data_IF_272982310266
#
_entry.id   IF_272982310266
#
_cell.length_a   1.000
_cell.length_b   1.000
_cell.length_c   1.000
_cell.angle_alpha   90.00
_cell.angle_beta   90.00
_cell.angle_gamma   90.00
#
_symmetry.space_group_name_H-M   'P 1'
#
loop_
_entity.id
_entity.type
_entity.pdbx_description
1 polymer ?
#
# COMPACT_ATOMS: atom_id res chain seq x y z
N UNK A 1 3.13 -49.68 -54.00
CA UNK A 1 4.36 -50.29 -55.11
C UNK A 1 5.48 -49.94 -54.77
N UNK A 2 6.72 -50.31 -54.64
CA UNK A 2 7.51 -49.93 -55.42
C UNK A 2 8.34 -48.53 -55.00
N UNK A 3 10.42 -48.82 -53.81
CA UNK A 3 10.57 -49.51 -53.33
C UNK A 3 11.88 -48.79 -52.91
N UNK A 4 12.74 -49.58 -53.18
CA UNK A 4 14.27 -49.91 -52.82
C UNK A 4 15.07 -48.66 -52.73
N UNK A 5 15.94 -48.08 -51.84
CA UNK A 5 17.32 -48.65 -51.18
C UNK A 5 18.59 -47.61 -52.22
N UNK A 6 19.33 -47.18 -51.44
CA UNK A 6 21.19 -47.41 -51.54
C UNK A 6 22.13 -46.82 -50.56
N UNK A 7 23.16 -47.63 -49.82
CA UNK A 7 24.14 -46.98 -49.45
C UNK A 7 24.66 -46.38 -49.65
N UNK A 8 26.39 -45.40 -49.01
CA UNK A 8 26.88 -45.00 -49.66
C UNK A 8 28.10 -45.03 -48.39
N UNK A 9 29.16 -45.72 -48.24
CA UNK A 9 30.64 -45.45 -47.48
C UNK A 9 31.57 -44.95 -47.76
N UNK A 10 32.28 -44.47 -46.95
CA UNK A 10 33.92 -44.35 -47.27
C UNK A 10 34.54 -43.37 -47.89
N UNK A 11 35.31 -42.01 -47.39
CA UNK A 11 36.56 -42.20 -47.76
C UNK A 11 38.04 -41.78 -46.23
N UNK A 12 39.18 -42.00 -46.76
CA UNK A 12 40.27 -42.85 -45.35
C UNK A 12 41.18 -41.51 -45.97
N UNK A 13 41.68 -41.17 -44.57
CA UNK A 13 43.21 -40.79 -44.03
C UNK A 13 43.50 -39.53 -44.52
N UNK A 14 44.36 -39.22 -43.63
CA UNK A 14 45.80 -39.64 -42.91
C UNK A 14 46.19 -38.50 -42.02
N UNK A 15 47.36 -39.53 -40.87
CA UNK A 15 48.49 -39.16 -40.16
C UNK A 15 48.75 -37.61 -39.82
N UNK A 16 49.29 -37.23 -38.67
CA UNK A 16 50.32 -36.35 -38.31
C UNK A 16 50.53 -36.66 -36.67
N UNK A 17 51.74 -36.96 -36.23
CA UNK A 17 52.41 -37.20 -35.17
C UNK A 17 52.00 -36.91 -34.02
N UNK A 18 52.24 -38.04 -32.94
CA UNK A 18 52.62 -37.74 -31.33
C UNK A 18 53.54 -36.78 -31.01
N UNK A 19 53.59 -35.79 -30.08
CA UNK A 19 54.57 -35.39 -29.50
C UNK A 19 53.91 -35.66 -27.86
N UNK A 20 55.10 -36.54 -27.18
CA UNK A 20 54.70 -36.63 -25.68
C UNK A 20 55.20 -35.32 -25.18
N UNK A 21 54.32 -34.91 -24.02
CA UNK A 21 54.56 -33.89 -23.05
C UNK A 21 53.87 -34.35 -21.98
N UNK A 22 54.02 -34.81 -21.14
CA UNK A 22 54.15 -34.80 -19.49
C UNK A 22 52.96 -34.06 -19.00
N UNK A 23 52.36 -35.14 -18.01
CA UNK A 23 50.91 -34.95 -17.03
C UNK A 23 51.66 -33.98 -16.13
N UNK A 24 51.29 -32.47 -15.73
CA UNK A 24 51.34 -32.36 -14.71
C UNK A 24 50.01 -31.35 -14.22
N UNK A 25 49.48 -31.94 -13.48
CA UNK A 25 48.09 -31.43 -12.30
C UNK A 25 49.21 -30.26 -11.24
N UNK A 26 48.43 -29.80 -10.82
CA UNK A 26 48.53 -29.40 -9.59
C UNK A 26 46.94 -28.31 -9.66
N UNK A 27 46.77 -29.81 -8.68
CA UNK A 27 46.07 -29.18 -7.39
C UNK A 27 44.85 -28.39 -6.91
N UNK A 28 43.35 -28.84 -7.98
CA UNK A 28 42.17 -27.84 -8.20
C UNK A 28 42.07 -27.29 -6.39
N UNK A 29 42.37 -26.22 -5.70
CA UNK A 29 41.94 -25.62 -4.77
C UNK A 29 40.37 -24.99 -4.90
N UNK A 30 39.49 -25.78 -4.53
CA UNK A 30 38.45 -25.18 -4.72
C UNK A 30 38.27 -24.30 -3.37
N UNK A 31 38.49 -23.24 -3.31
CA UNK A 31 38.04 -22.11 -3.00
C UNK A 31 36.85 -21.62 -3.43
N UNK A 32 36.02 -22.39 -2.16
CA UNK A 32 34.38 -22.25 -1.81
C UNK A 32 34.25 -21.13 -1.14
N UNK A 33 34.27 -19.90 -2.39
CA UNK A 33 33.62 -18.57 -1.74
C UNK A 33 32.23 -18.50 -1.46
N UNK A 34 31.83 -18.52 0.02
CA UNK A 34 30.89 -18.98 0.89
C UNK A 34 30.49 -17.09 0.52
N UNK A 35 29.60 -16.99 -0.40
CA UNK A 35 29.42 -15.48 -0.38
C UNK A 35 28.33 -15.31 0.74
N UNK A 36 28.14 -14.97 1.53
CA UNK A 36 27.11 -14.87 2.66
C UNK A 36 26.45 -13.46 2.62
N UNK A 37 25.73 -13.82 1.71
CA UNK A 37 24.09 -12.63 1.08
C UNK A 37 23.86 -12.11 2.48
N UNK A 38 24.51 -11.27 3.42
CA UNK A 38 23.95 -10.46 4.25
C UNK A 38 23.06 -9.98 3.43
N UNK A 39 21.21 -10.33 4.02
CA UNK A 39 20.42 -9.62 3.76
C UNK A 39 20.04 -8.36 4.99
N UNK A 40 20.39 -7.12 4.55
CA UNK A 40 20.76 -6.16 5.86
C UNK A 40 19.25 -5.89 5.66
N UNK A 41 18.36 -6.59 6.46
CA UNK A 41 16.64 -6.31 6.34
C UNK A 41 16.78 -5.50 7.22
N UNK A 42 17.25 -3.82 7.05
CA UNK A 42 16.76 -2.81 7.82
C UNK A 42 16.14 -2.57 8.94
N UNK A 43 16.40 -2.44 9.69
CA UNK A 43 15.56 -2.13 11.23
C UNK A 43 14.16 -1.22 10.54
N UNK A 44 12.90 -2.08 10.33
CA UNK A 44 12.28 -1.68 10.38
C UNK A 44 11.59 -0.83 11.50
N UNK A 45 12.27 1.04 11.57
CA UNK A 45 11.58 1.75 12.21
C UNK A 45 10.64 1.51 12.88
N UNK A 46 10.24 1.15 14.29
CA UNK A 46 8.87 1.31 15.14
C UNK A 46 8.57 2.72 14.68
N UNK A 47 7.08 2.49 15.06
CA UNK A 47 6.89 4.04 14.87
C UNK A 47 6.86 4.65 16.17
N UNK A 48 7.47 5.86 15.87
CA UNK A 48 7.86 6.69 17.37
C UNK A 48 6.26 7.19 17.93
N UNK A 49 6.24 6.50 19.34
CA UNK A 49 4.81 6.80 19.44
C UNK A 49 4.21 7.95 19.70
N UNK A 50 4.77 9.28 19.08
CA UNK A 50 4.44 10.17 18.41
C UNK A 50 4.30 10.28 16.85
N UNK A 51 3.21 10.53 16.39
CA UNK A 51 2.60 10.47 15.11
C UNK A 51 3.49 11.83 14.25
N UNK A 52 4.13 12.69 15.09
CA UNK A 52 4.46 14.54 14.54
C UNK A 52 5.80 14.14 14.11
N UNK A 53 6.47 13.22 15.07
CA UNK A 53 7.89 12.94 14.38
C UNK A 53 8.27 12.22 13.64
N UNK A 54 7.55 11.42 12.94
CA UNK A 54 7.72 10.68 12.08
C UNK A 54 6.59 11.08 10.91
N UNK A 55 5.55 12.52 11.18
CA UNK A 55 5.24 13.35 9.61
C UNK A 55 5.97 14.23 9.10
N UNK A 56 6.25 14.37 7.83
CA UNK A 56 6.48 15.20 7.13
C UNK A 56 5.75 16.50 7.40
N UNK A 57 6.16 18.26 7.52
CA UNK A 57 5.40 19.18 7.55
C UNK A 57 4.19 19.63 6.82
N UNK A 58 3.96 18.97 5.68
CA UNK A 58 3.28 18.83 5.16
C UNK A 58 2.31 18.44 4.90
N UNK A 59 2.33 17.08 5.68
CA UNK A 59 1.15 16.16 5.80
C UNK A 59 0.56 16.28 7.31
N UNK A 60 1.65 17.47 8.33
CA UNK A 60 1.01 17.72 9.16
C UNK A 60 -0.14 19.10 8.88
N UNK A 61 0.29 20.10 8.11
CA UNK A 61 -0.35 21.25 7.62
C UNK A 61 -1.66 20.97 6.95
N UNK A 62 -1.69 19.93 6.47
CA UNK A 62 -2.93 18.72 6.12
C UNK A 62 -3.67 18.58 6.93
N UNK A 63 -3.46 17.87 7.84
CA UNK A 63 -4.45 17.24 8.94
C UNK A 63 -4.32 18.52 9.81
N UNK A 64 -4.01 19.39 9.96
CA UNK A 64 -4.91 20.54 10.32
C UNK A 64 -5.99 21.30 9.84
N UNK A 65 -5.93 21.25 8.70
CA UNK A 65 -7.23 21.51 7.83
C UNK A 65 -8.34 20.41 8.11
N UNK A 66 -8.48 19.75 8.59
CA UNK A 66 -9.11 18.28 8.15
C UNK A 66 -11.01 18.93 8.43
N UNK A 67 -11.01 19.83 9.32
CA UNK A 67 -12.24 20.57 9.48
C UNK A 67 -12.58 21.23 8.23
N UNK A 68 -11.77 22.05 7.87
CA UNK A 68 -12.11 22.30 6.24
C UNK A 68 -12.29 21.59 4.96
N UNK A 69 -11.65 20.91 5.00
CA UNK A 69 -11.68 19.65 4.37
C UNK A 69 -13.02 18.95 4.30
N UNK A 70 -13.60 18.60 5.67
CA UNK A 70 -15.21 17.80 5.73
C UNK A 70 -16.03 19.18 5.15
N UNK A 71 -15.64 20.33 5.33
CA UNK A 71 -17.20 21.57 5.12
C UNK A 71 -16.77 21.82 3.50
N UNK A 72 -15.60 21.54 3.05
CA UNK A 72 -15.85 22.04 2.31
C UNK A 72 -16.31 21.14 0.67
N UNK A 73 -15.58 19.47 0.77
CA UNK A 73 -16.05 18.51 0.47
C UNK A 73 -17.70 18.45 0.62
N UNK A 74 -18.17 18.62 1.89
CA UNK A 74 -19.48 18.06 1.70
C UNK A 74 -20.00 19.16 0.92
N UNK A 75 -20.00 20.77 1.06
CA UNK A 75 -20.39 21.59 -0.03
C UNK A 75 -20.30 21.69 -1.46
N UNK A 76 -19.68 21.26 -1.92
CA UNK A 76 -19.42 20.96 -3.02
C UNK A 76 -19.83 19.67 -3.81
N UNK A 77 -20.24 18.91 -3.08
CA UNK A 77 -21.17 17.45 -2.72
C UNK A 77 -22.35 17.83 -3.11
N UNK A 78 -23.14 18.68 -2.05
CA UNK A 78 -24.51 19.62 -2.12
C UNK A 78 -24.54 19.86 -3.39
N UNK A 79 -23.65 21.43 -3.40
CA UNK A 79 -23.80 21.96 -4.50
C UNK A 79 -23.79 21.25 -6.02
N UNK A 80 -23.29 20.20 -6.27
CA UNK A 80 -23.40 19.30 -7.16
C UNK A 80 -24.63 18.16 -7.32
N UNK A 81 -25.93 18.34 -6.16
CA UNK A 81 -27.16 17.59 -6.18
C UNK A 81 -26.95 16.43 -5.31
N UNK A 82 -25.93 16.23 -5.06
CA UNK A 82 -25.51 15.15 -4.43
C UNK A 82 -26.05 14.53 -2.62
N UNK A 83 -27.19 15.77 -2.13
CA UNK A 83 -27.63 15.54 -0.49
C UNK A 83 -28.12 14.40 -0.15
N UNK A 84 -28.88 13.88 -0.88
CA UNK A 84 -29.70 12.85 -0.87
C UNK A 84 -28.65 11.70 -0.51
N UNK A 85 -27.31 11.40 -1.67
CA UNK A 85 -26.59 10.30 -1.59
C UNK A 85 -25.69 10.27 0.12
N UNK A 86 -25.00 11.87 0.69
CA UNK A 86 -24.24 11.71 1.44
C UNK A 86 -25.40 11.27 2.84
N UNK A 87 -26.85 11.90 2.87
CA UNK A 87 -28.10 11.26 4.21
C UNK A 87 -27.84 9.56 3.60
N UNK A 88 -27.56 9.04 2.91
CA UNK A 88 -27.27 7.42 3.21
C UNK A 88 -26.12 7.43 3.51
N UNK A 89 -25.19 8.04 3.69
CA UNK A 89 -24.00 7.82 3.96
C UNK A 89 -23.84 7.41 5.67
N UNK A 90 -24.86 8.07 6.31
CA UNK A 90 -25.00 8.21 7.61
C UNK A 90 -23.95 8.77 8.39
N UNK A 91 -23.73 7.94 9.31
CA UNK A 91 -22.33 8.06 11.03
C UNK A 91 -21.15 8.32 9.68
N UNK A 92 -20.66 7.47 8.12
CA UNK A 92 -19.97 7.54 7.86
C UNK A 92 -19.67 8.99 7.36
N UNK A 93 -20.62 9.61 7.18
CA UNK A 93 -20.13 11.40 6.15
C UNK A 93 -20.60 11.97 7.55
N UNK A 94 -20.69 12.22 8.79
CA UNK A 94 -21.11 13.21 10.21
C UNK A 94 -19.44 13.28 10.49
N UNK A 95 -18.92 14.49 10.34
CA UNK A 95 -17.49 14.41 11.20
C UNK A 95 -17.49 14.58 12.42
N UNK A 96 -18.52 14.62 13.37
CA UNK A 96 -19.22 14.25 14.69
C UNK A 96 -18.87 13.17 15.68
N UNK A 97 -18.93 12.14 14.28
CA UNK A 97 -19.18 10.63 14.94
C UNK A 97 -17.88 10.00 15.54
N UNK A 98 -17.31 10.16 16.68
CA UNK A 98 -16.36 9.26 17.22
C UNK A 98 -16.65 8.58 18.36
N UNK A 99 -16.11 7.17 18.75
CA UNK A 99 -16.89 6.50 20.06
C UNK A 99 -14.93 6.33 20.65
N UNK A 100 -15.35 5.95 21.92
CA UNK A 100 -14.18 5.38 22.30
C UNK A 100 -13.56 4.77 21.76
N UNK A 101 -11.87 3.67 22.30
CA UNK A 101 -11.56 2.59 21.81
C UNK A 101 -11.24 2.54 20.32
N UNK A 102 -10.36 3.53 19.85
CA UNK A 102 -10.66 3.62 18.01
C UNK A 102 -9.81 2.31 17.58
N UNK A 103 -8.81 1.86 18.39
CA UNK A 103 -7.99 0.45 18.15
C UNK A 103 -8.89 -0.24 17.61
N UNK A 104 -8.50 -0.71 16.37
CA UNK A 104 -9.34 -2.09 15.28
C UNK A 104 -8.53 -3.03 15.90
N UNK A 105 -9.16 -4.16 15.99
CA UNK A 105 -8.38 -5.74 16.46
C UNK A 105 -7.68 -6.08 15.00
N UNK A 106 -6.44 -6.49 15.21
CA UNK A 106 -6.04 -7.14 14.77
C UNK A 106 -6.59 -7.95 13.42
N UNK A 107 -6.61 -8.45 12.43
CA UNK A 107 -7.33 -9.70 11.55
C UNK A 107 -7.81 -8.43 10.14
N UNK A 108 -8.64 -9.66 9.37
CA UNK A 108 -9.10 -9.30 8.27
C UNK A 108 -10.32 -7.78 8.07
N UNK A 109 -10.20 -7.46 7.47
CA UNK A 109 -11.61 -6.75 7.17
C UNK A 109 -12.09 -6.15 5.64
N UNK A 110 -13.02 -5.78 5.05
CA UNK A 110 -13.47 -5.24 3.76
C UNK A 110 -13.80 -3.82 4.41
N UNK A 111 -13.41 -3.32 3.29
CA UNK A 111 -13.19 -1.67 2.71
C UNK A 111 -13.97 -1.11 2.15
N UNK A 112 -13.95 -0.06 1.80
CA UNK A 112 -14.48 0.99 0.47
C UNK A 112 -14.22 1.98 0.58
N UNK A 113 -13.82 2.77 -0.56
CA UNK A 113 -13.97 4.22 -0.16
C UNK A 113 -15.03 5.09 -0.79
N UNK A 114 -15.26 6.07 -0.13
CA UNK A 114 -15.93 7.26 -0.73
C UNK A 114 -15.20 8.56 -0.54
N UNK A 115 -15.38 9.24 -2.46
CA UNK A 115 -14.72 10.27 -2.32
C UNK A 115 -15.58 11.33 -2.39
N UNK A 116 -15.19 12.38 -1.59
CA UNK A 116 -16.14 13.38 -1.44
C UNK A 116 -15.59 15.03 -1.77
N UNK A 117 -16.41 15.37 -2.58
CA UNK A 117 -16.20 17.17 -3.39
C UNK A 117 -14.95 16.24 -4.22
N UNK A 118 -14.53 17.66 -4.86
CA UNK A 118 -13.32 17.72 -5.59
C UNK A 118 -12.77 19.23 -6.31
N UNK A 119 -11.81 18.77 -5.94
CA UNK A 119 -11.59 20.74 -6.20
C UNK A 119 -11.36 21.26 -7.13
N UNK A 120 -10.64 20.27 -8.51
CA UNK A 120 -10.69 20.05 -9.96
C UNK A 120 -12.09 19.85 -10.61
N UNK A 121 -13.19 20.46 -9.98
CA UNK A 121 -14.43 19.76 -10.36
C UNK A 121 -15.27 18.46 -11.31
N UNK A 122 -14.26 17.79 -10.99
CA UNK A 122 -14.58 15.70 -10.37
C UNK A 122 -16.15 15.68 -10.01
N UNK A 123 -16.07 14.40 -10.25
CA UNK A 123 -17.70 14.16 -9.23
C UNK A 123 -17.76 14.55 -7.65
N UNK A 124 -18.76 14.97 -7.51
CA UNK A 124 -19.04 15.76 -5.80
C UNK A 124 -18.81 14.22 -4.84
N UNK A 125 -19.24 13.15 -5.90
CA UNK A 125 -19.78 11.90 -4.77
C UNK A 125 -19.01 11.00 -5.38
N UNK A 126 -18.61 10.18 -4.88
CA UNK A 126 -18.24 8.57 -5.61
C UNK A 126 -18.36 7.73 -4.72
N UNK A 127 -19.17 6.50 -4.60
CA UNK A 127 -18.86 5.19 -3.66
C UNK A 127 -18.17 4.01 -4.16
N UNK A 128 -16.91 3.75 -3.68
CA UNK A 128 -16.37 2.24 -4.61
C UNK A 128 -17.04 0.88 -3.81
N UNK A 129 -17.04 -0.13 -4.48
CA UNK A 129 -17.70 -1.31 -4.33
C UNK A 129 -16.60 -1.73 -2.82
N UNK A 130 -16.60 -2.87 -2.47
CA UNK A 130 -15.89 -3.44 -1.26
C UNK A 130 -14.48 -4.36 -1.58
N UNK A 131 -13.77 -4.45 -1.08
CA UNK A 131 -12.35 -4.46 -1.23
C UNK A 131 -11.60 -5.31 -0.48
N UNK A 132 -10.73 -6.08 0.20
CA UNK A 132 -10.27 -6.69 1.28
C UNK A 132 -9.15 -5.51 1.81
N UNK A 133 -9.13 -5.67 2.97
CA UNK A 133 -8.30 -4.47 3.66
C UNK A 133 -8.03 -5.96 5.42
N UNK A 134 -6.66 -4.90 5.69
CA UNK A 134 -5.93 -5.85 6.74
C UNK A 134 -5.71 -4.72 7.28
N UNK A 135 -5.85 -5.43 9.42
CA UNK A 135 -5.01 -4.68 10.36
C UNK A 135 -4.18 -5.53 10.83
N UNK A 136 -3.38 -5.40 11.13
CA UNK A 136 -1.59 -6.00 11.73
C UNK A 136 -0.97 -5.46 12.88
N UNK A 137 -0.33 -5.91 13.69
CA UNK A 137 0.65 -5.68 14.41
C UNK A 137 2.05 -5.58 13.59
N UNK A 138 2.62 -4.50 13.73
CA UNK A 138 4.64 -4.62 13.38
C UNK A 138 5.02 -5.11 14.52
N UNK A 139 5.83 -5.49 13.91
CA UNK A 139 7.11 -6.16 14.89
C UNK A 139 7.01 -5.29 15.88
N UNK A 140 7.29 -3.82 15.76
CA UNK A 140 7.48 -3.48 17.01
C UNK A 140 5.97 -2.80 18.17
N UNK A 141 4.81 -3.83 17.76
CA UNK A 141 3.64 -3.87 18.44
C UNK A 141 2.76 -2.82 17.90
N UNK A 142 3.08 -1.90 16.90
CA UNK A 142 2.24 -0.50 16.26
C UNK A 142 1.10 -1.25 15.25
N UNK A 143 -0.62 -0.77 15.60
CA UNK A 143 -0.99 -1.33 14.34
C UNK A 143 -0.63 -0.62 13.10
N UNK A 144 -1.25 -1.44 12.08
CA UNK A 144 -1.05 -1.09 11.07
C UNK A 144 -1.78 -1.14 9.95
N UNK A 145 -2.57 -0.40 8.91
CA UNK A 145 -3.73 -0.95 7.92
C UNK A 145 -3.26 -0.78 6.57
N UNK A 146 -3.60 -1.97 5.91
CA UNK A 146 -3.59 -1.84 4.85
C UNK A 146 -4.78 -2.68 4.01
N UNK A 147 -4.91 -1.27 2.57
CA UNK A 147 -5.67 -1.85 1.69
C UNK A 147 -5.15 -2.71 0.73
N UNK A 148 -5.43 -4.53 0.80
CA UNK A 148 -4.81 -5.17 0.09
C UNK A 148 -5.48 -5.38 -1.50
N UNK A 149 -6.25 -4.81 -1.75
CA UNK A 149 -6.83 -5.29 -3.01
C UNK A 149 -7.18 -3.75 -3.87
N UNK A 150 -7.86 -3.91 -4.76
CA UNK A 150 -7.99 -2.60 -5.88
C UNK A 150 -6.72 -1.56 -6.35
N UNK A 151 -7.30 -0.80 -6.74
CA UNK A 151 -5.95 0.12 -8.27
C UNK A 151 -5.80 1.08 -7.06
N UNK A 152 -6.24 1.69 -5.90
CA UNK A 152 -5.31 2.32 -5.09
C UNK A 152 -5.35 1.52 -3.65
N UNK A 153 -4.56 1.34 -3.53
CA UNK A 153 -3.86 0.74 -1.85
C UNK A 153 -3.13 1.48 -0.74
N UNK A 154 -3.80 1.99 -0.32
CA UNK A 154 -3.35 2.88 1.01
C UNK A 154 -2.18 1.41 2.29
N UNK A 155 -1.42 1.83 2.78
CA UNK A 155 -0.52 1.35 3.63
C UNK A 155 0.16 2.33 4.75
N UNK A 156 -0.37 2.02 5.66
CA UNK A 156 0.22 2.72 6.70
C UNK A 156 0.57 2.69 8.27
N UNK A 157 0.85 3.24 9.05
CA UNK A 157 1.02 3.00 10.73
C UNK A 157 -0.30 3.93 11.15
N UNK A 158 -0.78 3.62 12.30
CA UNK A 158 -2.28 3.42 13.18
C UNK A 158 -1.57 4.85 14.15
N UNK A 159 -1.46 5.31 14.75
CA UNK A 159 -1.03 6.11 15.83
C UNK A 159 -2.05 6.70 17.06
N UNK A 160 -1.80 6.14 17.99
CA UNK A 160 -2.64 6.55 19.10
C UNK A 160 -2.14 8.41 19.10
N UNK A 161 -3.37 9.41 18.77
CA UNK A 161 -3.49 10.64 19.06
C UNK A 161 -4.37 11.39 20.80
N UNK A 162 -5.83 10.46 20.49
CA UNK A 162 -6.78 10.84 21.81
C UNK A 162 -7.62 9.43 22.07
N UNK A 163 -8.16 9.63 23.36
CA UNK A 163 -9.09 8.41 23.60
C UNK A 163 -9.85 8.31 22.49
N UNK A 164 -10.21 9.26 21.36
CA UNK A 164 -11.70 8.49 20.17
C UNK A 164 -11.19 8.61 19.10
N UNK A 165 -9.61 9.05 18.41
CA UNK A 165 -9.35 8.58 16.85
C UNK A 165 -7.49 8.40 17.61
N UNK A 166 -7.40 7.89 16.16
CA UNK A 166 -5.95 7.83 16.22
C UNK A 166 -5.25 8.52 14.61
N UNK A 167 -4.33 8.56 14.45
CA UNK A 167 -3.47 9.25 13.08
C UNK A 167 -3.43 8.05 12.16
N UNK A 168 -3.52 7.88 11.47
CA UNK A 168 -2.65 7.03 10.32
C UNK A 168 -1.91 8.05 9.40
N UNK A 169 -0.74 7.33 9.04
CA UNK A 169 0.51 7.74 8.57
C UNK A 169 0.99 6.88 7.61
N UNK A 170 1.05 7.12 6.36
CA UNK A 170 0.92 5.78 5.12
C UNK A 170 1.00 6.69 4.09
N UNK A 171 0.99 5.81 2.96
CA UNK A 171 1.77 5.77 1.60
C UNK A 171 0.34 5.28 0.61
N UNK A 172 0.00 5.58 -0.67
CA UNK A 172 -0.94 4.86 -1.63
C UNK A 172 0.22 4.49 -2.34
N UNK A 173 -0.50 3.45 -2.97
CA UNK A 173 -0.01 2.35 -4.18
C UNK A 173 -0.90 2.72 -5.48
N UNK A 174 -0.62 2.90 -6.89
CA UNK A 174 -1.48 3.17 -7.98
C UNK A 174 -1.21 2.08 -8.53
N UNK A 175 -2.55 1.43 -9.02
CA UNK A 175 -2.01 0.03 -10.10
C UNK A 175 -2.02 -1.20 -9.53
N UNK A 176 -2.48 -2.12 -10.05
CA UNK A 176 -2.68 -3.89 -9.88
C UNK A 176 -0.96 -4.23 -9.51
N UNK A 177 0.13 -3.86 -10.12
CA UNK A 177 1.38 -4.41 -10.82
C UNK A 177 2.69 -3.81 -9.19
N UNK A 178 2.04 -2.69 -8.61
CA UNK A 178 3.04 -1.52 -7.60
C UNK A 178 2.98 -2.81 -6.16
N UNK A 179 4.31 -2.96 -5.62
CA UNK A 179 4.31 -3.31 -4.46
C UNK A 179 3.49 -2.48 -3.52
N UNK A 180 3.41 -2.96 -1.95
CA UNK A 180 3.29 -1.93 -0.62
C UNK A 180 3.91 -0.35 -0.77
N UNK A 181 3.20 0.87 -0.82
CA UNK A 181 3.64 1.84 -0.85
C UNK A 181 4.11 1.81 0.83
N UNK A 182 4.93 2.69 0.92
CA UNK A 182 5.91 3.54 1.75
C UNK A 182 6.01 4.72 2.27
N UNK A 183 5.00 5.50 3.30
CA UNK A 183 5.48 6.80 3.21
C UNK A 183 6.82 7.05 3.96
N UNK A 184 7.13 8.23 2.68
CA UNK A 184 8.00 9.58 2.81
C UNK A 184 8.97 8.86 1.88
N UNK A 185 8.55 8.17 0.80
CA UNK A 185 9.02 7.62 -0.35
C UNK A 185 9.09 8.21 -1.63
N UNK A 186 7.70 8.96 -1.45
CA UNK A 186 7.07 9.54 -2.53
C UNK A 186 6.32 10.86 -1.99
N UNK A 187 6.27 11.78 -1.92
CA UNK A 187 5.56 12.87 -1.53
C UNK A 187 4.41 12.51 -2.15
N UNK A 188 4.03 12.33 -3.01
CA UNK A 188 3.10 12.74 -3.70
C UNK A 188 2.03 11.34 -4.08
N UNK A 189 2.53 10.44 -2.86
CA UNK A 189 1.77 8.93 -2.24
C UNK A 189 1.57 9.47 -0.83
N UNK A 190 2.49 9.92 -0.38
CA UNK A 190 2.67 10.10 0.70
C UNK A 190 0.60 10.70 1.72
N UNK A 191 0.44 10.31 2.61
CA UNK A 191 -0.92 9.73 3.05
C UNK A 191 -1.13 10.41 4.32
N UNK A 192 -2.59 11.07 5.19
CA UNK A 192 -2.40 11.41 6.21
C UNK A 192 -3.71 11.48 6.41
N UNK A 193 -4.28 10.77 7.60
CA UNK A 193 -5.45 11.07 7.90
C UNK A 193 -6.11 11.04 9.24
N UNK A 194 -7.06 11.23 9.97
CA UNK A 194 -7.67 10.50 11.19
C UNK A 194 -8.74 9.28 11.19
N UNK A 195 -8.48 8.23 12.13
CA UNK A 195 -9.00 7.09 11.82
C UNK A 195 -9.73 6.94 13.05
N UNK A 196 -11.19 6.91 13.16
CA UNK A 196 -11.82 7.00 13.69
C UNK A 196 -13.29 5.00 13.89
N UNK A 197 -13.49 5.09 15.27
CA UNK A 197 -14.47 4.01 15.34
C UNK A 197 -15.89 5.02 15.35
N UNK A 198 -16.31 4.39 14.34
CA UNK A 198 -18.03 4.86 14.39
C UNK A 198 -19.43 3.56 14.30
N UNK A 199 -18.97 2.90 15.00
CA UNK A 199 -19.62 2.15 15.21
C UNK A 199 -18.92 0.36 16.16
N UNK A 200 -19.76 -0.30 16.44
CA UNK A 200 -19.54 -1.66 16.91
C UNK A 200 -18.43 -2.19 16.26
N UNK A 201 -18.11 -2.61 15.20
CA UNK A 201 -17.08 -2.81 14.05
C UNK A 201 -17.13 -1.95 13.01
N UNK A 202 -17.01 -0.87 13.42
CA UNK A 202 -17.16 0.42 12.04
C UNK A 202 -15.98 0.81 12.22
N UNK A 203 -15.08 1.66 11.34
CA UNK A 203 -14.36 2.48 11.32
C UNK A 203 -14.44 3.26 10.06
N UNK A 204 -13.93 4.68 10.33
CA UNK A 204 -13.62 5.27 9.23
C UNK A 204 -11.90 6.29 9.42
N UNK A 205 -11.29 5.95 8.40
CA UNK A 205 -10.52 6.34 8.38
C UNK A 205 -10.85 7.78 7.05
N UNK A 206 -10.31 9.12 7.73
CA UNK A 206 -10.80 9.94 6.54
C UNK A 206 -9.23 10.89 6.07
N UNK A 207 -9.12 11.05 4.87
CA UNK A 207 -8.00 11.81 4.20
C UNK A 207 -8.35 12.89 3.82
N UNK A 208 -7.97 14.20 4.39
CA UNK A 208 -8.37 15.61 3.80
C UNK A 208 -7.11 15.71 2.41
N UNK A 209 -7.74 15.97 1.56
CA UNK A 209 -6.93 16.72 0.19
C UNK A 209 -6.01 15.57 -0.30
N UNK A 210 -6.19 14.07 -0.34
CA UNK A 210 -4.97 13.33 -0.75
C UNK A 210 -4.57 14.30 -2.03
N UNK A 211 -3.71 13.52 -2.46
CA UNK A 211 -3.29 14.07 -3.78
C UNK A 211 -4.00 14.03 -4.99
N UNK A 212 -4.91 13.05 -4.81
CA UNK A 212 -5.24 12.55 -6.43
C UNK A 212 -6.89 12.64 -5.93
N UNK A 213 -7.68 12.96 -7.08
CA UNK A 213 -8.83 13.05 -7.57
C UNK A 213 -10.22 14.09 -6.54
N UNK A 214 -9.82 13.96 -5.27
CA UNK A 214 -10.91 14.69 -4.26
C UNK A 214 -10.45 15.52 -2.74
N UNK A 215 -11.87 16.15 -2.77
CA UNK A 215 -11.52 16.89 -1.43
C UNK A 215 -11.27 16.31 -0.18
N UNK A 216 -11.86 14.97 0.10
CA UNK A 216 -11.85 14.26 0.96
C UNK A 216 -12.48 12.53 0.40
N UNK A 217 -11.14 11.77 1.19
CA UNK A 217 -11.81 10.33 1.30
C UNK A 217 -11.76 10.04 2.53
N UNK A 218 -12.89 9.04 2.38
CA UNK A 218 -13.03 7.75 3.33
C UNK A 218 -13.32 6.64 3.04
N UNK A 219 -12.66 6.56 3.74
CA UNK A 219 -11.66 4.74 3.69
C UNK A 219 -13.05 3.91 4.65
N UNK A 220 -14.22 3.43 4.82
CA UNK A 220 -14.89 2.66 5.78
C UNK A 220 -14.30 1.30 5.72
N UNK A 221 -14.35 1.00 7.25
CA UNK A 221 -13.95 -0.24 7.64
C UNK A 221 -14.80 -1.54 8.03
N UNK A 222 -15.32 -2.63 7.56
CA UNK A 222 -16.20 -3.44 8.43
C UNK A 222 -15.38 -4.60 8.23
N UNK A 223 -15.63 -5.26 9.82
CA UNK A 223 -15.28 -6.82 9.39
C UNK A 223 -16.48 -7.87 9.32
#
# INVERSE_FOLDING_TARGET
MLGRSRPGANLRRPLALGLHAQVQEPSMRLAAVLVLSLSTAGPALAASADWRADARRADVRRLERLDEAWTTALAEARAQGQGRALTRLGVLADPRVSLPRPQPTPGAYRCRTVKIGSPNGGPGLVTYGWFRCRVALSPGGDLTLEKVTGSQRQAGNLYPEAPRRLVFLGAVAWGSGEGRAQYGRDAERDQIGVFERIGADRYRLTLPWPHQESTLDLLELRR
#
